data_IF_129911641932
#
_entry.id   IF_129911641932
#
_cell.length_a   1.000
_cell.length_b   1.000
_cell.length_c   1.000
_cell.angle_alpha   90.00
_cell.angle_beta   90.00
_cell.angle_gamma   90.00
#
_symmetry.space_group_name_H-M   'P 1'
#
loop_
_entity.id
_entity.type
_entity.pdbx_description
1 polymer ?
#
# COMPACT_ATOMS: atom_id res chain seq x y z
N UNK A 1 19.95 0.73 23.15
CA UNK A 1 18.37 0.54 23.14
C UNK A 1 18.19 0.72 21.99
N UNK A 2 18.40 0.02 21.18
CA UNK A 2 17.82 0.19 19.33
C UNK A 2 17.36 -0.63 18.81
N UNK A 3 17.23 -1.86 19.21
CA UNK A 3 16.67 -3.33 18.32
C UNK A 3 15.15 -3.55 18.79
N UNK A 4 14.93 -3.26 19.35
CA UNK A 4 13.03 -3.33 19.63
C UNK A 4 12.68 -2.34 18.67
N UNK A 5 12.91 -1.44 18.71
CA UNK A 5 12.12 -0.14 17.47
C UNK A 5 12.48 -0.78 16.09
N UNK A 6 13.34 -0.98 15.36
CA UNK A 6 13.49 -1.75 14.39
C UNK A 6 13.07 -2.88 13.55
N UNK A 7 12.44 -3.84 14.83
CA UNK A 7 11.72 -4.97 14.35
C UNK A 7 10.67 -4.43 14.85
N UNK A 8 10.13 -3.95 15.53
CA UNK A 8 8.53 -3.38 15.62
C UNK A 8 8.27 -2.74 14.06
N UNK A 9 9.25 -1.88 13.49
CA UNK A 9 8.49 -1.18 11.71
C UNK A 9 8.95 -2.27 10.69
N UNK A 10 9.50 -3.46 10.81
CA UNK A 10 10.03 -4.26 10.18
C UNK A 10 8.66 -5.14 10.10
N UNK A 11 8.00 -4.76 11.13
CA UNK A 11 6.79 -5.92 11.83
C UNK A 11 5.65 -5.52 10.83
N UNK A 12 5.56 -4.26 11.37
CA UNK A 12 4.22 -3.39 10.43
C UNK A 12 4.47 -3.20 8.90
N UNK A 13 5.78 -3.59 8.60
CA UNK A 13 5.73 -3.30 6.87
C UNK A 13 5.75 -4.37 5.97
N UNK A 14 5.79 -5.76 6.93
CA UNK A 14 5.23 -6.92 6.52
C UNK A 14 3.99 -7.06 6.37
N UNK A 15 3.24 -6.81 7.76
CA UNK A 15 1.96 -6.52 7.90
C UNK A 15 0.75 -5.46 7.20
N UNK A 16 1.74 -4.82 6.59
CA UNK A 16 1.04 -3.83 5.72
C UNK A 16 1.08 -4.35 4.21
N UNK A 17 1.99 -4.94 4.04
CA UNK A 17 2.13 -5.66 2.58
C UNK A 17 1.29 -6.64 2.19
N UNK A 18 0.99 -7.44 3.48
CA UNK A 18 0.37 -8.62 3.18
C UNK A 18 -1.25 -8.37 3.05
N UNK A 19 -1.44 -7.39 3.95
CA UNK A 19 -2.73 -6.84 4.17
C UNK A 19 -2.52 -6.73 2.75
N UNK A 20 -2.06 -5.20 1.85
CA UNK A 20 -2.41 -5.03 0.67
C UNK A 20 -2.53 -5.92 -0.85
N UNK A 21 -1.00 -7.00 -0.29
CA UNK A 21 -1.67 -8.22 -1.42
C UNK A 21 -2.71 -9.32 -1.25
N UNK A 22 -3.29 -9.84 -0.08
CA UNK A 22 -4.78 -9.63 0.06
C UNK A 22 -6.27 -8.76 0.15
N UNK A 23 -5.79 -7.87 0.17
CA UNK A 23 -6.92 -6.90 -0.45
C UNK A 23 -7.00 -6.87 -2.19
N UNK A 24 -5.75 -6.58 -2.47
CA UNK A 24 -6.16 -6.96 -4.03
C UNK A 24 -5.97 -8.26 -5.16
N UNK A 25 -6.44 -9.01 -4.21
CA UNK A 25 -7.28 -10.24 -4.48
C UNK A 25 -8.66 -10.14 -5.17
N UNK A 26 -9.06 -9.36 -4.07
CA UNK A 26 -10.72 -8.76 -4.25
C UNK A 26 -10.97 -7.85 -5.80
N UNK A 27 -9.95 -7.65 -6.78
CA UNK A 27 -10.75 -6.50 -7.90
C UNK A 27 -10.54 -5.05 -7.48
N UNK A 28 -11.67 -4.74 -8.48
CA UNK A 28 -11.73 -3.78 -8.07
C UNK A 28 -11.98 -2.93 -6.93
N UNK A 29 -12.71 -3.76 -5.80
CA UNK A 29 -13.17 -3.31 -4.70
C UNK A 29 -12.07 -3.26 -3.51
N UNK A 30 -11.16 -4.65 -3.80
CA UNK A 30 -9.31 -4.43 -3.57
C UNK A 30 -8.67 -3.54 -3.56
N UNK A 31 -8.93 -3.14 -4.98
CA UNK A 31 -8.13 -2.01 -5.26
C UNK A 31 -8.34 -0.47 -4.50
N UNK A 32 -9.70 -0.33 -4.11
CA UNK A 32 -10.47 0.57 -3.07
C UNK A 32 -10.07 0.55 -1.52
N UNK A 33 -10.24 -0.25 -1.39
CA UNK A 33 -9.48 -1.18 0.35
C UNK A 33 -8.06 -0.63 -0.14
N UNK A 34 -7.27 -0.85 -0.83
CA UNK A 34 -5.73 -0.54 -0.62
C UNK A 34 -5.51 0.78 -1.38
N UNK A 35 -6.18 2.02 -1.72
CA UNK A 35 -6.02 3.30 -2.06
C UNK A 35 -6.91 3.86 -0.35
N UNK A 36 -7.45 2.96 -0.01
CA UNK A 36 -8.14 3.71 1.47
C UNK A 36 -7.21 3.71 2.33
N UNK A 37 -6.01 2.50 2.21
CA UNK A 37 -4.85 1.92 3.05
C UNK A 37 -3.47 3.39 2.86
N UNK A 38 -3.45 3.23 1.86
CA UNK A 38 -2.19 3.93 0.98
C UNK A 38 -2.80 6.08 1.50
N UNK A 39 -4.47 6.52 1.80
CA UNK A 39 -4.44 7.71 2.21
C UNK A 39 -4.29 7.71 3.62
N UNK A 40 -4.44 6.78 4.24
CA UNK A 40 -4.46 7.06 5.81
C UNK A 40 -2.91 6.52 6.37
N UNK A 41 -2.12 6.36 5.41
CA UNK A 41 -0.13 6.16 5.65
C UNK A 41 0.30 7.18 5.37
N UNK A 42 1.15 7.77 6.34
CA UNK A 42 2.21 8.91 5.86
C UNK A 42 3.43 8.02 5.76
N UNK A 43 4.55 9.21 5.33
CA UNK A 43 5.91 8.85 5.46
C UNK A 43 6.24 8.04 4.38
N UNK A 44 7.23 6.77 4.90
CA UNK A 44 7.50 5.96 4.75
C UNK A 44 6.68 4.81 4.67
N UNK A 45 5.67 4.63 5.34
CA UNK A 45 4.88 3.32 5.16
C UNK A 45 3.82 3.99 4.17
N UNK A 46 3.19 4.99 3.87
CA UNK A 46 2.79 5.23 2.74
C UNK A 46 3.74 5.32 1.03
N UNK A 47 4.97 5.26 1.23
CA UNK A 47 5.79 5.23 0.13
C UNK A 47 5.83 3.51 0.30
N UNK A 48 6.10 2.76 1.15
CA UNK A 48 5.79 1.33 1.19
C UNK A 48 4.67 0.57 0.66
N UNK A 49 3.32 1.66 1.05
CA UNK A 49 1.81 1.10 0.43
C UNK A 49 1.82 1.65 -1.06
N UNK A 50 2.47 2.44 -1.52
CA UNK A 50 2.32 2.44 -2.85
C UNK A 50 3.02 1.83 -3.98
N UNK A 51 4.51 1.52 -3.37
CA UNK A 51 5.26 0.58 -4.17
C UNK A 51 4.75 -1.08 -4.40
N UNK A 52 4.01 -1.41 -3.50
CA UNK A 52 3.27 -3.05 -3.20
C UNK A 52 2.24 -2.93 -4.07
N UNK A 53 1.05 -1.84 -3.67
CA UNK A 53 -0.09 -1.35 -5.03
C UNK A 53 0.33 -1.24 -5.93
N UNK A 54 1.59 -0.52 -6.37
CA UNK A 54 2.05 -0.36 -7.61
C UNK A 54 2.65 -1.62 -8.50
N UNK A 55 3.39 -2.23 -7.95
CA UNK A 55 3.89 -3.75 -8.25
C UNK A 55 2.73 -4.86 -8.57
N UNK A 56 1.50 -4.75 -7.86
CA UNK A 56 0.77 -5.57 -7.96
C UNK A 56 -0.80 -4.95 -9.17
N UNK A 57 -0.28 -3.91 -10.06
CA UNK A 57 -1.30 -3.43 -10.94
C UNK A 57 -0.77 -3.59 -12.38
N UNK A 58 -2.14 -4.49 -13.14
CA UNK A 58 -1.45 -3.93 -14.61
C UNK A 58 -1.29 -2.58 -15.03
N UNK A 59 -1.41 -2.00 -15.98
CA UNK A 59 -0.65 -0.82 -16.92
C UNK A 59 -2.23 -0.14 -16.80
N UNK A 60 -2.97 -0.85 -17.01
CA UNK A 60 -4.87 0.09 -16.73
C UNK A 60 -5.07 0.40 -15.07
N UNK A 61 -4.61 -0.31 -13.78
CA UNK A 61 -4.34 0.07 -12.61
C UNK A 61 -3.66 0.74 -12.65
N UNK A 62 -2.44 0.92 -12.84
CA UNK A 62 -1.41 2.08 -12.54
C UNK A 62 -1.66 3.27 -13.47
N UNK A 63 -3.11 3.42 -14.54
CA UNK A 63 -3.11 4.36 -14.79
C UNK A 63 -4.45 5.06 -13.76
N UNK A 64 -5.52 3.85 -13.31
CA UNK A 64 -6.43 4.36 -12.39
C UNK A 64 -5.59 4.85 -10.86
N UNK A 65 -4.28 4.48 -10.42
CA UNK A 65 -3.57 4.83 -9.87
C UNK A 65 -3.27 6.21 -9.64
N UNK A 66 -2.35 6.49 -10.89
CA UNK A 66 -2.26 7.89 -10.81
C UNK A 66 -3.60 8.83 -10.95
N UNK A 67 -4.48 8.54 -11.63
CA UNK A 67 -5.54 9.48 -11.52
C UNK A 67 -6.17 9.80 -10.27
N UNK A 68 -6.20 8.74 -9.61
CA UNK A 68 -6.63 9.28 -8.35
C UNK A 68 -5.71 9.74 -7.58
N UNK A 69 -4.23 9.54 -7.25
CA UNK A 69 -3.02 10.31 -6.67
C UNK A 69 -3.59 12.13 -7.58
N UNK A 70 -3.63 12.24 -8.58
CA UNK A 70 -3.43 13.41 -9.31
C UNK A 70 -4.91 14.18 -9.56
N UNK A 71 -5.80 13.46 -8.51
CA UNK A 71 -6.97 14.20 -7.74
C UNK A 71 -7.00 14.47 -6.48
N UNK A 72 -6.12 14.70 -5.71
CA UNK A 72 -5.56 15.23 -4.51
C UNK A 72 -4.90 16.17 -4.39
#
# INVERSE_FOLDING_TARGET
MSHESVNSQQLKLAALSDALCSAMKYGDEGFAIAVRILENETGQMRLTAYHVIWQQLDETGKQKLLQYLSQR
#
